data_IF_222407932853
#
_entry.id   IF_222407932853
#
_cell.length_a   1.000
_cell.length_b   1.000
_cell.length_c   1.000
_cell.angle_alpha   90.00
_cell.angle_beta   90.00
_cell.angle_gamma   90.00
#
_symmetry.space_group_name_H-M   'P 1'
#
loop_
_entity.id
_entity.type
_entity.pdbx_description
1 polymer ?
#
# COMPACT_ATOMS: atom_id res chain seq x y z
N UNK A 1 -41.58 -11.65 -81.62
CA UNK A 1 -39.99 -12.50 -81.77
C UNK A 1 -39.00 -12.49 -81.42
N UNK A 2 -38.25 -13.76 -81.17
CA UNK A 2 -36.68 -14.39 -81.05
C UNK A 2 -36.50 -13.39 -79.55
N UNK A 3 -36.30 -14.06 -78.73
CA UNK A 3 -34.79 -14.33 -77.85
C UNK A 3 -33.66 -13.97 -78.54
N UNK A 4 -32.70 -13.51 -76.93
CA UNK A 4 -31.35 -14.13 -76.45
C UNK A 4 -30.98 -14.30 -75.19
N UNK A 5 -30.41 -15.47 -74.97
CA UNK A 5 -30.02 -15.80 -73.16
C UNK A 5 -28.58 -15.32 -72.89
N UNK A 6 -28.12 -15.35 -71.89
CA UNK A 6 -27.11 -15.59 -71.37
C UNK A 6 -26.82 -16.16 -69.56
N UNK A 7 -26.41 -16.99 -69.21
CA UNK A 7 -26.53 -16.94 -67.18
C UNK A 7 -25.34 -16.80 -67.21
N UNK A 8 -25.00 -16.62 -65.76
CA UNK A 8 -23.89 -16.45 -65.11
C UNK A 8 -24.14 -16.81 -63.56
N UNK A 9 -23.79 -18.00 -63.44
CA UNK A 9 -23.07 -18.63 -61.85
C UNK A 9 -23.78 -17.90 -60.42
N UNK A 10 -24.05 -19.30 -59.89
CA UNK A 10 -24.21 -19.65 -58.61
C UNK A 10 -22.90 -19.71 -57.97
N UNK A 11 -22.72 -19.08 -56.51
CA UNK A 11 -21.79 -18.96 -55.55
C UNK A 11 -22.00 -19.20 -54.27
N UNK A 12 -23.05 -20.81 -53.72
CA UNK A 12 -23.66 -21.41 -52.76
C UNK A 12 -21.93 -20.84 -51.53
N UNK A 13 -22.10 -19.90 -50.38
CA UNK A 13 -21.76 -19.71 -49.38
C UNK A 13 -22.90 -19.95 -47.81
N UNK A 14 -21.97 -21.59 -47.65
CA UNK A 14 -22.16 -22.37 -46.52
C UNK A 14 -22.06 -21.10 -45.29
N UNK A 15 -23.26 -21.03 -44.24
CA UNK A 15 -22.95 -20.38 -43.25
C UNK A 15 -22.55 -21.56 -42.33
N UNK A 16 -20.72 -21.02 -41.94
CA UNK A 16 -20.29 -21.93 -40.65
C UNK A 16 -20.69 -21.76 -39.42
N UNK A 17 -21.23 -22.46 -38.89
CA UNK A 17 -21.90 -22.38 -37.36
C UNK A 17 -20.43 -21.66 -36.52
N UNK A 18 -19.84 -20.91 -36.08
CA UNK A 18 -19.30 -20.33 -35.17
C UNK A 18 -19.72 -20.82 -33.76
N UNK A 19 -19.12 -21.22 -32.98
CA UNK A 19 -19.43 -22.17 -31.36
C UNK A 19 -19.38 -20.90 -30.71
N UNK A 20 -20.14 -20.59 -29.96
CA UNK A 20 -20.36 -19.79 -28.47
C UNK A 20 -19.24 -20.05 -27.15
N UNK A 21 -18.31 -19.70 -27.89
CA UNK A 21 -17.26 -19.77 -26.45
C UNK A 21 -17.53 -18.99 -25.96
N UNK A 22 -17.74 -19.50 -24.07
CA UNK A 22 -17.97 -19.06 -23.09
C UNK A 22 -16.73 -18.15 -22.62
N UNK A 23 -16.53 -16.70 -22.42
CA UNK A 23 -15.78 -16.20 -21.78
C UNK A 23 -16.93 -15.66 -20.85
N UNK A 24 -15.86 -16.32 -19.49
CA UNK A 24 -16.05 -15.89 -18.15
C UNK A 24 -15.50 -14.98 -18.23
N UNK A 25 -16.15 -13.72 -17.83
CA UNK A 25 -15.91 -12.39 -17.62
C UNK A 25 -15.14 -12.95 -16.01
N UNK A 26 -13.45 -12.97 -15.71
CA UNK A 26 -12.88 -12.56 -14.80
C UNK A 26 -12.98 -11.22 -14.52
N UNK A 27 -13.72 -10.99 -13.54
CA UNK A 27 -14.32 -9.75 -12.90
C UNK A 27 -12.66 -9.65 -11.92
N UNK A 28 -11.99 -9.28 -12.56
CA UNK A 28 -10.64 -8.50 -11.67
C UNK A 28 -11.09 -7.77 -10.83
N UNK A 29 -10.90 -8.17 -9.38
CA UNK A 29 -11.49 -7.40 -8.53
C UNK A 29 -10.32 -6.55 -7.94
N UNK A 30 -10.50 -5.18 -8.21
CA UNK A 30 -9.69 -4.43 -8.05
C UNK A 30 -8.87 -4.31 -6.89
N UNK A 31 -8.02 -4.81 -5.88
CA UNK A 31 -8.01 -4.41 -4.71
C UNK A 31 -7.62 -3.43 -4.27
N UNK A 32 -8.31 -2.59 -3.46
CA UNK A 32 -8.72 -1.12 -2.95
C UNK A 32 -7.10 -1.23 -2.31
N UNK A 33 -6.22 -0.59 -3.18
CA UNK A 33 -4.50 -0.19 -2.17
C UNK A 33 -4.84 0.11 -1.13
N UNK A 34 -4.00 0.27 -0.13
CA UNK A 34 -3.57 0.18 1.35
C UNK A 34 -4.15 1.85 1.77
N UNK A 35 -3.21 2.54 0.94
CA UNK A 35 -3.62 4.49 1.06
C UNK A 35 -4.91 4.76 0.63
N UNK A 36 -5.77 4.22 -0.14
CA UNK A 36 -7.02 4.74 -0.41
C UNK A 36 -7.58 3.82 0.68
N UNK A 37 -7.44 2.71 1.31
CA UNK A 37 -8.18 2.43 2.37
C UNK A 37 -7.76 2.95 3.83
N UNK A 38 -6.70 3.37 3.92
CA UNK A 38 -6.68 4.70 4.99
C UNK A 38 -7.32 5.83 5.03
N UNK A 39 -7.53 6.38 3.70
CA UNK A 39 -7.32 7.49 3.42
C UNK A 39 -9.36 7.63 4.04
N UNK A 40 -10.14 6.47 3.00
CA UNK A 40 -11.33 6.25 3.37
C UNK A 40 -12.08 5.96 4.92
N UNK A 41 -10.79 5.33 5.59
CA UNK A 41 -11.09 5.12 6.93
C UNK A 41 -11.43 6.67 8.04
N UNK A 42 -10.16 7.31 7.56
CA UNK A 42 -10.08 8.82 8.22
C UNK A 42 -10.85 9.37 8.04
N UNK A 43 -11.75 9.35 6.67
CA UNK A 43 -13.02 10.32 6.36
C UNK A 43 -14.00 9.80 7.11
N UNK A 44 -14.12 8.49 7.05
CA UNK A 44 -15.16 7.65 7.93
C UNK A 44 -15.00 7.87 9.30
N UNK A 45 -13.89 7.87 10.39
CA UNK A 45 -14.08 8.19 11.57
C UNK A 45 -13.98 9.67 11.92
N UNK A 46 -14.16 10.39 10.66
CA UNK A 46 -14.26 12.39 11.28
C UNK A 46 -13.14 12.98 11.68
N UNK A 47 -12.12 12.46 11.48
CA UNK A 47 -10.26 12.57 11.61
C UNK A 47 -10.09 13.20 10.05
N UNK A 48 -10.52 14.76 10.23
CA UNK A 48 -9.60 15.17 9.13
C UNK A 48 -8.18 15.31 9.06
N UNK A 49 -7.55 13.97 8.75
CA UNK A 49 -6.34 14.10 8.43
C UNK A 49 -5.84 15.26 7.45
N UNK A 50 -5.27 16.31 7.32
CA UNK A 50 -4.63 16.70 6.26
C UNK A 50 -3.41 15.67 5.19
N UNK A 51 -3.39 15.14 4.26
CA UNK A 51 -2.80 14.98 3.61
C UNK A 51 -2.14 15.59 2.34
N UNK A 52 -0.73 15.29 2.45
CA UNK A 52 0.05 15.86 1.16
C UNK A 52 0.64 14.82 0.15
N UNK A 53 1.20 15.03 -1.20
CA UNK A 53 1.91 13.88 -1.85
C UNK A 53 3.11 14.58 -1.90
N UNK A 54 3.89 13.23 -1.26
CA UNK A 54 5.68 13.32 -1.22
C UNK A 54 5.75 13.18 -3.23
N UNK A 55 6.46 13.88 -3.85
CA UNK A 55 7.36 13.82 -4.42
C UNK A 55 8.14 12.88 -4.45
N UNK A 56 8.51 12.18 -6.07
CA UNK A 56 9.85 10.75 -5.80
C UNK A 56 11.05 11.45 -5.22
N UNK A 57 11.47 13.11 -6.12
CA UNK A 57 12.58 13.29 -5.59
C UNK A 57 12.69 13.29 -4.15
N UNK A 58 12.03 13.83 -3.27
CA UNK A 58 12.11 13.76 -1.75
C UNK A 58 11.89 12.37 -1.33
N UNK A 59 11.31 11.25 -1.61
CA UNK A 59 11.29 9.73 -1.40
C UNK A 59 12.72 9.37 -1.69
N UNK A 60 13.13 9.46 -3.08
CA UNK A 60 14.21 9.17 -3.42
C UNK A 60 15.53 9.61 -2.34
N UNK A 61 15.21 11.12 -1.55
CA UNK A 61 16.19 11.90 -0.66
C UNK A 61 16.18 11.06 0.58
N UNK A 62 15.10 10.44 0.68
CA UNK A 62 14.78 9.80 1.53
C UNK A 62 15.71 8.40 2.39
N UNK A 63 15.06 7.85 0.69
CA UNK A 63 15.92 6.53 0.68
C UNK A 63 17.63 6.66 0.47
N UNK A 64 18.14 7.73 -0.49
CA UNK A 64 19.16 7.51 -0.13
C UNK A 64 20.01 8.02 1.34
N UNK A 65 19.34 9.25 2.53
CA UNK A 65 19.66 9.46 3.80
C UNK A 65 19.52 8.19 4.36
N UNK A 66 18.92 7.47 4.15
CA UNK A 66 18.87 6.39 5.24
C UNK A 66 19.62 4.43 4.51
N UNK A 67 19.91 5.02 2.97
CA UNK A 67 20.36 3.70 2.02
C UNK A 67 19.34 2.35 2.51
N UNK A 68 18.58 2.72 1.89
CA UNK A 68 17.28 2.10 1.78
C UNK A 68 16.41 1.49 0.72
N UNK A 69 15.45 0.62 0.72
CA UNK A 69 14.78 1.09 -0.85
C UNK A 69 13.30 0.75 -0.08
N UNK A 70 12.26 1.78 -0.45
CA UNK A 70 11.59 1.49 0.59
C UNK A 70 10.37 0.80 -0.26
N UNK A 71 9.28 -0.48 0.48
CA UNK A 71 8.63 -1.38 0.30
C UNK A 71 7.64 -0.55 -0.64
N UNK A 72 6.80 -1.14 -2.32
CA UNK A 72 6.11 -0.16 -2.65
C UNK A 72 4.92 0.22 -2.68
N UNK A 73 4.30 -0.48 -1.69
CA UNK A 73 2.74 0.00 -1.15
C UNK A 73 3.35 0.82 -0.06
N UNK A 74 4.20 1.15 0.76
CA UNK A 74 4.54 2.14 1.84
C UNK A 74 5.06 3.11 1.22
N UNK A 75 5.83 2.82 -0.43
CA UNK A 75 6.14 4.22 -1.15
C UNK A 75 4.92 4.51 -1.28
N UNK A 76 4.11 4.28 -2.39
CA UNK A 76 2.38 4.67 -2.75
C UNK A 76 1.78 5.37 -1.69
N UNK A 77 1.94 4.75 -0.04
CA UNK A 77 0.94 5.40 0.96
C UNK A 77 1.66 7.22 1.11
N UNK A 78 3.42 7.21 0.81
CA UNK A 78 3.77 8.36 0.97
C UNK A 78 3.73 8.82 -0.53
N UNK A 79 3.65 8.73 -1.67
CA UNK A 79 2.82 9.60 -2.63
C UNK A 79 1.91 9.97 -2.67
N UNK A 80 0.82 9.29 -1.83
CA UNK A 80 -1.08 9.75 -2.21
C UNK A 80 -1.27 10.19 -0.89
N UNK A 81 -0.54 9.72 0.42
CA UNK A 81 -1.60 10.07 1.86
C UNK A 81 -0.57 10.56 2.82
N UNK A 82 0.00 10.67 2.59
CA UNK A 82 1.39 11.32 3.32
C UNK A 82 0.54 12.32 4.61
N UNK A 83 0.42 12.37 5.98
CA UNK A 83 -0.20 13.04 6.83
C UNK A 83 0.89 14.17 6.48
N UNK A 84 0.21 15.96 6.41
CA UNK A 84 1.30 16.73 6.48
C UNK A 84 1.65 17.04 7.89
N UNK A 85 1.67 16.69 9.03
CA UNK A 85 1.49 16.85 10.08
C UNK A 85 1.44 15.67 11.75
N UNK A 86 1.96 15.58 12.56
CA UNK A 86 1.22 14.64 13.29
C UNK A 86 0.33 14.72 13.46
N UNK A 87 -1.04 13.68 13.16
CA UNK A 87 -2.32 13.57 13.39
C UNK A 87 -2.75 12.05 13.83
N UNK A 88 -3.21 12.72 15.15
CA UNK A 88 -4.24 11.58 15.99
C UNK A 88 -5.46 11.02 15.27
N UNK A 89 -5.66 9.73 15.16
CA UNK A 89 -6.79 9.00 14.41
C UNK A 89 -7.68 8.72 15.57
N UNK A 90 -8.41 7.70 15.81
CA UNK A 90 -9.61 7.56 16.65
C UNK A 90 -9.36 7.10 17.21
N UNK A 91 -7.86 5.71 17.33
CA UNK A 91 -7.46 4.79 17.95
C UNK A 91 -6.09 5.14 18.43
N UNK A 92 -6.10 6.59 18.86
CA UNK A 92 -5.05 6.83 19.23
C UNK A 92 -4.00 6.96 18.64
N UNK A 93 -3.47 6.44 17.71
CA UNK A 93 -2.50 6.43 16.62
C UNK A 93 -2.19 7.77 15.83
N UNK A 94 -0.84 8.48 16.20
CA UNK A 94 -0.35 9.52 15.81
C UNK A 94 0.28 9.37 14.75
N UNK A 95 -0.16 9.21 12.90
CA UNK A 95 0.22 9.12 12.02
C UNK A 95 1.81 10.11 11.60
N UNK A 96 2.78 9.59 11.31
CA UNK A 96 4.02 10.81 11.11
C UNK A 96 3.97 11.32 9.88
N UNK A 97 3.85 12.97 9.87
CA UNK A 97 4.02 13.55 8.22
C UNK A 97 5.76 13.17 7.58
N UNK A 98 5.76 13.08 6.89
CA UNK A 98 6.93 12.80 5.94
C UNK A 98 8.16 13.26 6.47
N UNK A 99 8.32 14.41 7.02
CA UNK A 99 9.51 15.24 8.06
C UNK A 99 9.61 14.86 9.24
N UNK A 100 8.85 13.89 9.34
CA UNK A 100 9.06 13.10 11.32
C UNK A 100 9.79 11.78 10.58
N UNK A 101 9.66 10.80 9.33
CA UNK A 101 10.05 9.45 9.25
C UNK A 101 11.56 9.63 9.68
N UNK A 102 12.12 8.93 10.18
CA UNK A 102 13.00 8.22 11.25
C UNK A 102 13.59 6.72 11.33
N UNK A 103 14.93 6.10 10.95
CA UNK A 103 15.26 5.29 11.35
C UNK A 103 14.97 4.56 13.11
N UNK A 104 15.45 3.54 13.58
CA UNK A 104 15.34 3.21 15.07
C UNK A 104 16.57 3.92 15.25
N UNK A 105 17.88 3.69 15.28
CA UNK A 105 18.56 4.11 15.67
C UNK A 105 18.96 5.79 16.00
N UNK A 106 18.36 6.43 15.25
CA UNK A 106 17.87 8.21 15.15
C UNK A 106 16.90 8.42 16.42
N UNK A 107 15.95 7.97 16.44
CA UNK A 107 14.56 8.36 17.14
C UNK A 107 14.58 7.57 18.47
N UNK A 108 15.11 5.90 18.44
CA UNK A 108 14.92 5.51 19.91
C UNK A 108 16.18 4.66 20.27
N UNK A 109 16.83 5.10 21.30
CA UNK A 109 18.23 4.58 21.93
C UNK A 109 17.94 3.59 23.30
N UNK A 110 18.05 1.97 22.29
CA UNK A 110 17.53 0.91 23.00
C UNK A 110 18.45 0.02 22.93
N UNK A 111 18.76 -1.08 24.14
CA UNK A 111 19.62 -1.58 23.92
C UNK A 111 19.11 -3.21 23.57
N UNK A 112 17.74 -3.09 23.25
CA UNK A 112 16.57 -4.42 22.36
C UNK A 112 16.73 -3.50 20.99
N UNK A 113 17.27 -3.50 19.93
CA UNK A 113 16.67 -3.80 18.58
C UNK A 113 16.80 -5.00 17.47
N UNK A 114 16.26 -4.84 16.77
CA UNK A 114 16.20 -5.81 16.00
C UNK A 114 17.37 -5.64 15.09
N UNK A 115 17.62 -6.73 14.15
CA UNK A 115 18.82 -6.76 13.54
C UNK A 115 18.65 -5.72 12.02
N UNK A 116 19.68 -5.22 11.60
CA UNK A 116 19.29 -3.93 10.76
C UNK A 116 18.54 -3.09 11.14
N UNK A 117 18.64 -2.64 12.38
CA UNK A 117 17.69 -1.51 13.11
C UNK A 117 18.11 -0.28 12.18
N UNK A 118 18.93 0.18 11.74
CA UNK A 118 19.42 1.41 10.56
C UNK A 118 18.32 1.62 9.40
N UNK A 119 18.00 0.13 8.93
CA UNK A 119 16.87 0.00 7.95
C UNK A 119 15.19 -0.35 8.41
N UNK A 120 15.12 -0.08 9.80
CA UNK A 120 13.47 0.28 9.82
C UNK A 120 13.13 2.01 9.57
N UNK A 121 12.08 2.40 9.54
CA UNK A 121 11.79 3.23 9.49
C UNK A 121 10.28 3.46 10.07
N UNK A 122 10.30 4.38 11.61
CA UNK A 122 8.93 4.75 12.05
C UNK A 122 8.09 5.53 11.41
N UNK A 123 6.76 5.10 11.09
CA UNK A 123 5.94 5.93 10.43
C UNK A 123 4.37 6.32 11.42
N UNK A 124 4.40 5.77 12.66
CA UNK A 124 3.09 5.77 13.33
C UNK A 124 3.84 5.52 15.03
N UNK A 125 2.84 6.45 16.12
CA UNK A 125 3.07 6.17 17.23
C UNK A 125 1.94 6.00 17.48
N UNK A 126 1.63 5.21 18.86
CA UNK A 126 0.15 4.98 19.87
C UNK A 126 0.52 5.92 20.95
N UNK A 127 -0.32 6.66 21.07
CA UNK A 127 -0.53 7.45 22.91
C UNK A 127 0.67 7.95 23.28
N UNK A 128 1.17 9.24 22.24
CA UNK A 128 2.44 9.62 23.07
C UNK A 128 3.68 8.77 23.15
N UNK A 129 3.98 8.05 22.21
CA UNK A 129 4.61 6.83 22.22
C UNK A 129 5.17 5.98 23.17
N UNK A 130 4.02 5.71 23.23
CA UNK A 130 3.65 4.38 24.01
C UNK A 130 4.42 3.11 24.21
N UNK A 131 4.18 2.88 22.46
CA UNK A 131 4.81 2.41 21.31
C UNK A 131 4.55 2.88 19.82
N UNK A 132 5.79 2.31 18.93
CA UNK A 132 5.56 2.70 17.99
C UNK A 132 5.78 1.40 16.61
N UNK A 133 5.57 1.63 15.59
CA UNK A 133 5.70 0.58 14.63
C UNK A 133 6.28 1.57 13.86
N UNK A 134 7.14 0.32 13.14
CA UNK A 134 8.20 0.22 12.34
C UNK A 134 8.09 -0.76 11.32
N UNK A 135 8.68 0.20 9.97
CA UNK A 135 8.66 -0.78 8.37
C UNK A 135 10.00 -1.31 8.28
N UNK A 136 10.46 -2.67 8.09
CA UNK A 136 11.66 -2.70 7.59
C UNK A 136 11.67 -2.74 6.04
N UNK A 137 13.05 -2.00 5.94
CA UNK A 137 13.60 -1.75 3.94
C UNK A 137 14.85 -2.17 4.12
N UNK A 138 15.01 -3.58 5.09
CA UNK A 138 16.45 -4.25 4.79
C UNK A 138 16.25 -5.26 3.83
N UNK A 139 16.95 -5.53 2.74
CA UNK A 139 17.29 -6.43 1.49
C UNK A 139 17.30 -7.93 2.17
N UNK A 140 16.85 -7.89 2.95
CA UNK A 140 16.48 -9.65 3.38
C UNK A 140 14.84 -9.93 3.87
N UNK A 141 14.44 -11.10 4.09
CA UNK A 141 13.38 -11.78 4.91
C UNK A 141 12.46 -11.06 5.29
N UNK A 142 13.40 -9.75 5.95
CA UNK A 142 12.20 -9.26 6.67
C UNK A 142 11.35 -7.67 5.84
N UNK A 143 11.89 -7.35 4.62
CA UNK A 143 11.23 -6.66 3.43
C UNK A 143 10.05 -5.80 3.56
N UNK A 144 9.60 -5.20 4.21
CA UNK A 144 8.33 -4.67 3.68
C UNK A 144 7.79 -5.01 5.55
N UNK A 145 8.12 -5.73 5.76
CA UNK A 145 7.73 -6.47 7.54
C UNK A 145 6.95 -4.88 8.39
N UNK A 146 6.41 -5.19 9.51
CA UNK A 146 5.92 -4.07 10.21
C UNK A 146 6.33 -4.46 11.87
N UNK A 147 7.21 -4.25 12.50
CA UNK A 147 7.41 -4.35 14.05
C UNK A 147 6.74 -3.37 14.94
N UNK A 148 6.43 -3.59 16.23
CA UNK A 148 6.27 -3.09 17.18
C UNK A 148 7.23 -2.48 17.87
N UNK A 149 7.82 -1.22 18.34
CA UNK A 149 8.83 -1.08 19.01
C UNK A 149 8.78 -0.49 19.90
N UNK A 150 9.08 -0.17 21.32
CA UNK A 150 8.96 0.46 22.69
C UNK A 150 7.60 -0.21 23.51
N UNK A 151 7.20 -1.54 23.08
CA UNK A 151 7.01 -2.48 24.16
C UNK A 151 7.60 -3.90 23.60
N UNK A 152 6.51 -5.01 23.77
CA UNK A 152 7.43 -6.49 23.43
C UNK A 152 7.34 -6.20 21.58
N UNK A 153 8.53 -6.16 21.36
CA UNK A 153 8.67 -6.35 19.82
C UNK A 153 8.68 -7.83 19.07
N UNK A 154 7.74 -7.17 18.19
CA UNK A 154 7.23 -8.37 17.34
C UNK A 154 6.91 -7.99 16.18
N UNK A 155 6.84 -8.68 15.18
CA UNK A 155 6.11 -8.74 14.06
C UNK A 155 4.89 -8.80 13.57
N UNK A 156 4.19 -7.52 13.01
CA UNK A 156 2.79 -7.59 13.35
C UNK A 156 2.20 -7.41 11.75
N UNK A 157 2.83 -7.37 10.74
CA UNK A 157 2.27 -7.48 9.84
C UNK A 157 3.62 -7.75 8.77
N UNK A 158 3.26 -8.72 7.53
CA UNK A 158 4.26 -8.93 6.44
C UNK A 158 4.30 -7.72 5.33
N UNK A 159 3.74 -6.73 5.42
CA UNK A 159 3.47 -5.59 4.56
C UNK A 159 2.79 -4.17 5.06
N UNK A 160 3.11 -3.27 4.50
CA UNK A 160 2.20 -2.07 4.69
C UNK A 160 0.59 -2.03 4.42
N UNK A 161 0.38 -3.17 3.37
CA UNK A 161 -1.10 -3.25 2.79
C UNK A 161 -1.99 -4.10 4.19
N UNK A 162 -1.30 -5.16 3.95
CA UNK A 162 -1.40 -6.27 5.58
C UNK A 162 -1.97 -4.99 6.77
N UNK A 163 -0.94 -4.38 7.33
CA UNK A 163 -0.77 -3.66 8.22
C UNK A 163 -2.18 -2.82 8.14
N UNK A 164 -2.34 -1.77 7.00
CA UNK A 164 -3.59 -1.18 6.93
C UNK A 164 -4.80 -1.80 7.27
N UNK A 165 -4.60 -3.04 6.20
CA UNK A 165 -6.28 -3.73 6.90
C UNK A 165 -6.27 -4.53 7.88
N UNK A 166 -5.82 -4.52 8.06
CA UNK A 166 -6.02 -4.64 10.16
C UNK A 166 -5.92 -3.77 11.08
N UNK A 167 -5.12 -2.38 10.55
CA UNK A 167 -5.40 -1.50 11.12
C UNK A 167 -6.47 -1.19 11.30
N UNK A 168 -7.42 -0.92 10.19
CA UNK A 168 -8.76 -0.24 10.00
C UNK A 168 -9.58 -0.79 10.06
N UNK A 169 -9.53 -2.39 10.57
CA UNK A 169 -10.81 -3.49 10.75
C UNK A 169 -10.98 -3.40 12.10
N UNK A 170 -9.32 -3.77 13.20
CA UNK A 170 -9.23 -4.26 14.38
C UNK A 170 -7.75 -3.65 14.58
N UNK A 171 -7.29 -2.23 14.93
CA UNK A 171 -6.34 -2.09 15.40
C UNK A 171 -5.39 -3.15 16.54
N UNK A 172 -6.44 -3.42 17.58
CA UNK A 172 -5.34 -4.44 18.25
C UNK A 172 -4.71 -5.54 17.99
N UNK A 173 -5.18 -5.96 16.65
CA UNK A 173 -4.60 -7.10 15.79
C UNK A 173 -3.30 -6.93 16.07
N UNK A 174 -2.74 -5.21 15.52
CA UNK A 174 -1.37 -5.12 15.41
C UNK A 174 -0.73 -4.45 16.34
N UNK A 175 -1.34 -4.13 17.20
CA UNK A 175 -0.61 -3.68 18.57
C UNK A 175 -0.13 -4.90 19.29
#
# INVERSE_FOLDING_TARGET
>A
MLFTATPRNRIFVTPRLLMFDGWALVRETQTVSAHSKLKEWWAKTGVLVPIERISDDRIVALEARYKIRLPPDFRAYLSESSPVRQNWDEEMGNWWPFSRIKNIPEEYDSRFTPENADKYLFFLDHCVWCWAWAISCADDATYGSIVTIGGPEKVVAASFSEFVDRYVSDWLSVS
#
